data_IF_307940413369
#
_entry.id   IF_307940413369
#
_cell.length_a   1.000
_cell.length_b   1.000
_cell.length_c   1.000
_cell.angle_alpha   90.00
_cell.angle_beta   90.00
_cell.angle_gamma   90.00
#
_symmetry.space_group_name_H-M   'P 1'
#
loop_
_entity.id
_entity.type
_entity.pdbx_description
1 polymer ?
#
# COMPACT_ATOMS: atom_id res chain seq x y z
N UNK A 1 -17.87 -7.27 12.09
CA UNK A 1 -16.74 -7.04 12.80
C UNK A 1 -16.69 -5.24 12.67
N UNK A 2 -16.95 -4.68 13.05
CA UNK A 2 -15.90 -3.15 12.68
C UNK A 2 -15.21 -3.04 14.16
N UNK A 3 -14.13 -1.91 13.60
CA UNK A 3 -12.85 -1.59 14.05
C UNK A 3 -12.05 -0.83 13.94
N UNK A 4 -11.51 0.31 14.05
CA UNK A 4 -10.48 1.01 13.91
C UNK A 4 -9.19 0.82 14.14
N UNK A 5 -8.16 1.31 12.76
CA UNK A 5 -6.97 1.27 12.61
C UNK A 5 -6.72 0.08 11.54
N UNK A 6 -5.20 -0.56 11.30
CA UNK A 6 -4.38 0.30 11.86
C UNK A 6 -4.09 1.76 11.25
N UNK A 7 -3.17 2.67 12.17
CA UNK A 7 -2.52 3.84 11.55
C UNK A 7 -1.09 3.45 11.63
N UNK A 8 -0.47 3.33 10.59
CA UNK A 8 1.08 3.59 10.44
C UNK A 8 1.76 3.34 8.91
N UNK A 9 2.76 3.21 8.86
CA UNK A 9 3.27 3.24 7.43
C UNK A 9 4.26 1.51 7.45
N UNK A 10 2.86 0.76 7.09
CA UNK A 10 3.49 -0.76 7.36
C UNK A 10 3.85 -0.89 6.19
N UNK A 11 4.55 -2.38 6.09
CA UNK A 11 4.48 -3.14 4.98
C UNK A 11 3.56 -3.80 3.82
N UNK A 12 3.44 -3.92 2.46
CA UNK A 12 2.44 -4.48 1.81
C UNK A 12 1.66 -5.41 2.79
N UNK A 13 2.60 -6.55 3.04
CA UNK A 13 2.39 -8.03 3.49
C UNK A 13 1.62 -7.63 5.08
N UNK A 14 2.00 -6.62 5.52
CA UNK A 14 1.32 -6.39 7.13
C UNK A 14 -0.36 -7.08 6.89
N UNK A 15 -0.83 -5.77 5.59
CA UNK A 15 -2.50 -6.09 5.39
C UNK A 15 -3.01 -7.41 5.36
N UNK A 16 -2.08 -8.16 4.40
CA UNK A 16 -2.65 -9.48 4.32
C UNK A 16 -2.46 -10.41 5.29
N UNK A 17 -1.65 -10.62 6.65
CA UNK A 17 -2.17 -11.36 7.60
C UNK A 17 -3.10 -11.26 8.45
N UNK A 18 -3.29 -12.90 9.12
CA UNK A 18 -4.29 -12.83 9.74
C UNK A 18 -4.94 -11.53 10.74
N UNK A 19 -4.21 -11.14 11.18
CA UNK A 19 -4.06 -9.83 12.09
C UNK A 19 -3.63 -8.35 11.42
N UNK A 20 -4.16 -8.04 10.71
CA UNK A 20 -3.55 -6.49 9.75
C UNK A 20 -3.06 -5.66 10.53
N UNK A 21 -3.80 -5.66 12.10
CA UNK A 21 -3.29 -4.52 13.21
C UNK A 21 -2.41 -5.08 14.21
N UNK A 22 -1.64 -5.94 13.78
CA UNK A 22 -0.89 -6.78 14.73
C UNK A 22 -0.80 -7.13 15.78
N UNK A 23 -2.32 -7.35 16.31
CA UNK A 23 -2.77 -7.96 17.57
C UNK A 23 -2.99 -9.22 17.46
N UNK A 24 -2.28 -10.47 17.43
CA UNK A 24 -2.50 -11.67 17.57
C UNK A 24 -4.20 -12.51 18.73
N UNK A 25 -4.53 -12.90 18.13
CA UNK A 25 -5.32 -13.57 19.30
C UNK A 25 -6.68 -12.94 19.68
N UNK A 26 -6.93 -11.72 19.05
CA UNK A 26 -7.81 -10.61 18.91
C UNK A 26 -9.25 -10.42 17.62
N UNK A 27 -10.25 -11.55 18.14
CA UNK A 27 -11.19 -11.58 16.80
C UNK A 27 -11.61 -9.92 16.42
N UNK A 28 -11.49 -8.96 17.07
CA UNK A 28 -12.16 -7.27 17.12
C UNK A 28 -11.35 -7.19 15.87
N UNK A 29 -10.00 -7.62 15.66
CA UNK A 29 -9.04 -6.98 15.09
C UNK A 29 -8.01 -7.00 13.38
N UNK A 30 -9.11 -8.32 13.27
CA UNK A 30 -8.92 -8.58 12.34
C UNK A 30 -9.60 -7.69 10.95
N UNK A 31 -9.69 -8.14 9.61
CA UNK A 31 -10.21 -7.28 8.56
C UNK A 31 -11.89 -7.02 8.85
N UNK A 32 -13.10 -7.41 8.59
CA UNK A 32 -14.54 -7.17 9.14
C UNK A 32 -14.60 -5.90 8.21
N UNK A 33 -15.41 -5.10 8.65
CA UNK A 33 -15.37 -3.09 8.34
C UNK A 33 -14.67 -2.27 9.36
N UNK A 34 -13.55 -1.65 8.56
CA UNK A 34 -12.59 -0.52 9.30
C UNK A 34 -13.21 0.49 8.75
N UNK A 35 -13.88 1.36 10.39
CA UNK A 35 -14.38 2.57 10.30
C UNK A 35 -13.56 3.52 10.09
N UNK A 36 -11.88 3.48 10.62
CA UNK A 36 -11.12 4.04 10.28
C UNK A 36 -9.88 3.11 9.92
N UNK A 37 -8.74 3.83 8.61
CA UNK A 37 -7.69 2.83 8.50
C UNK A 37 -6.86 4.03 7.49
N UNK A 38 -5.46 3.91 7.93
CA UNK A 38 -4.93 4.83 6.60
C UNK A 38 -2.93 4.67 7.29
N UNK A 39 -2.47 5.84 6.43
CA UNK A 39 -1.21 5.95 6.98
C UNK A 39 -0.72 7.08 7.46
N UNK A 40 0.82 7.61 7.83
CA UNK A 40 1.20 8.58 7.76
C UNK A 40 1.54 8.95 6.08
N UNK A 41 1.32 10.00 5.81
CA UNK A 41 1.64 10.48 4.47
C UNK A 41 2.39 11.78 4.25
N UNK A 42 3.53 11.70 3.50
CA UNK A 42 4.28 12.71 3.43
C UNK A 42 4.36 13.73 2.13
N UNK A 43 3.94 14.78 2.62
CA UNK A 43 4.14 15.36 0.55
C UNK A 43 4.84 15.37 -0.41
N UNK A 44 4.34 15.54 -1.50
CA UNK A 44 5.17 15.90 -2.32
C UNK A 44 5.90 17.44 -1.72
N UNK A 45 8.02 17.08 -2.50
CA UNK A 45 8.18 18.27 -2.06
C UNK A 45 8.40 19.77 -2.63
N UNK A 46 7.14 19.93 -3.83
CA UNK A 46 6.74 21.11 -3.52
C UNK A 46 5.83 21.31 -2.95
N UNK A 47 4.81 20.78 -2.40
CA UNK A 47 3.92 20.69 -1.47
C UNK A 47 4.81 20.96 0.25
N UNK A 48 5.51 20.16 0.19
CA UNK A 48 6.38 20.43 1.57
C UNK A 48 7.44 21.49 1.60
N UNK A 49 7.58 22.21 0.61
CA UNK A 49 8.44 23.73 0.51
C UNK A 49 7.40 24.65 1.13
N UNK A 50 6.27 24.71 0.78
CA UNK A 50 4.85 25.47 0.67
C UNK A 50 4.72 25.87 2.61
N UNK A 51 5.39 24.96 3.42
CA UNK A 51 4.86 25.21 4.66
C UNK A 51 6.22 25.00 5.80
N UNK A 52 7.05 24.02 5.21
CA UNK A 52 8.28 23.82 5.88
C UNK A 52 9.25 25.20 5.70
N UNK A 53 9.82 26.00 6.68
CA UNK A 53 10.74 26.90 6.57
C UNK A 53 12.22 25.74 5.99
N UNK A 54 12.76 26.21 5.68
CA UNK A 54 13.65 25.91 4.47
C UNK A 54 15.10 25.54 5.42
N UNK A 55 15.41 26.18 6.19
CA UNK A 55 16.13 26.13 7.49
C UNK A 55 15.91 24.65 8.44
N UNK A 56 14.57 24.24 8.32
CA UNK A 56 14.19 23.00 8.87
C UNK A 56 13.54 21.45 8.15
N UNK A 57 14.29 22.32 6.93
CA UNK A 57 14.25 21.13 5.63
C UNK A 57 14.99 19.85 6.04
N UNK A 58 15.87 19.71 6.58
CA UNK A 58 16.77 18.52 6.45
C UNK A 58 17.93 19.27 7.26
N UNK A 59 18.69 18.06 8.54
CA UNK A 59 18.18 16.57 8.92
C UNK A 59 16.44 17.48 9.56
N UNK A 60 15.57 16.35 10.06
CA UNK A 60 14.14 16.55 10.32
C UNK A 60 14.88 17.00 11.54
N UNK A 61 13.99 18.31 12.26
CA UNK A 61 13.95 18.61 13.86
C UNK A 61 12.67 18.90 14.33
N UNK A 62 12.49 19.44 15.71
CA UNK A 62 11.32 19.86 15.96
C UNK A 62 9.77 20.58 15.36
N UNK A 63 10.36 21.19 14.27
CA UNK A 63 9.42 21.73 13.35
C UNK A 63 8.65 20.71 12.75
N UNK A 64 8.90 19.98 12.64
CA UNK A 64 8.43 18.81 11.65
C UNK A 64 7.36 17.99 12.64
N UNK A 65 7.48 18.58 14.44
CA UNK A 65 6.71 17.78 15.27
C UNK A 65 5.42 18.59 15.06
N UNK A 66 5.07 20.16 14.29
CA UNK A 66 4.59 20.64 14.61
C UNK A 66 3.48 20.63 13.37
N UNK A 67 4.15 20.04 12.48
CA UNK A 67 3.48 19.25 11.21
C UNK A 67 2.96 17.86 11.21
N UNK A 68 2.92 17.58 13.10
CA UNK A 68 2.42 16.16 12.90
C UNK A 68 3.47 14.78 12.38
N UNK A 69 4.74 15.40 12.68
CA UNK A 69 5.57 14.24 11.89
C UNK A 69 6.70 13.79 13.34
N UNK A 70 6.37 13.50 14.39
CA UNK A 70 7.47 13.32 15.14
C UNK A 70 7.27 12.86 16.61
N UNK A 71 8.18 12.78 17.38
CA UNK A 71 7.66 12.28 18.96
C UNK A 71 6.10 12.42 19.38
N UNK A 72 5.78 13.27 19.13
CA UNK A 72 4.28 13.50 19.53
C UNK A 72 3.50 13.37 18.64
N UNK A 73 3.58 12.78 17.37
CA UNK A 73 2.62 12.38 16.36
C UNK A 73 2.36 11.03 16.59
N UNK A 74 0.83 11.03 17.25
CA UNK A 74 0.17 9.15 17.25
C UNK A 74 -0.03 8.79 15.87
N UNK A 75 0.65 7.64 15.85
CA UNK A 75 0.71 6.58 14.85
C UNK A 75 1.58 6.90 13.41
N UNK A 76 1.97 8.79 13.56
CA UNK A 76 3.03 8.90 12.93
C UNK A 76 4.38 8.80 12.71
N UNK A 77 5.10 7.85 14.00
CA UNK A 77 6.23 7.77 14.40
C UNK A 77 7.39 7.77 13.12
N UNK A 78 8.09 8.76 12.84
CA UNK A 78 8.65 8.87 11.86
C UNK A 78 10.00 7.68 11.82
N UNK A 79 10.48 6.88 12.90
CA UNK A 79 11.44 5.82 12.89
C UNK A 79 10.69 4.77 11.56
N UNK A 80 9.07 4.54 11.93
CA UNK A 80 8.65 2.97 11.44
C UNK A 80 8.90 3.55 9.69
N UNK A 81 8.30 5.04 9.46
CA UNK A 81 8.45 5.41 8.14
C UNK A 81 9.51 5.21 7.16
N UNK A 82 10.80 5.53 8.07
CA UNK A 82 12.20 5.77 7.80
C UNK A 82 13.03 4.58 7.46
N UNK A 83 12.42 3.54 8.47
CA UNK A 83 13.16 2.52 8.32
C UNK A 83 12.06 1.30 7.14
N UNK A 84 11.06 2.08 6.97
CA UNK A 84 10.22 1.36 5.34
C UNK A 84 10.27 1.87 4.04
N UNK A 85 11.37 3.37 4.27
CA UNK A 85 11.89 4.03 3.21
C UNK A 85 13.42 3.76 3.19
N UNK A 86 13.99 3.17 3.93
CA UNK A 86 15.40 2.81 4.00
C UNK A 86 15.39 1.27 3.95
N UNK A 87 14.76 0.80 3.78
CA UNK A 87 14.54 -0.86 3.51
C UNK A 87 13.74 -0.80 2.21
N UNK A 88 13.10 -0.42 1.90
CA UNK A 88 12.52 -0.35 0.18
C UNK A 88 13.25 0.15 -0.62
N UNK A 89 13.84 1.63 -0.59
CA UNK A 89 13.93 2.54 -1.55
C UNK A 89 15.97 2.76 -1.17
N UNK A 90 16.48 2.86 -0.05
CA UNK A 90 17.77 2.89 0.65
C UNK A 90 17.63 4.26 0.92
N UNK A 91 18.30 4.63 1.65
CA UNK A 91 18.97 5.75 2.55
C UNK A 91 18.82 7.47 2.18
N UNK A 92 17.29 8.21 2.62
CA UNK A 92 17.43 9.07 1.87
C UNK A 92 18.99 10.07 1.70
N UNK A 93 18.91 11.34 0.66
CA UNK A 93 20.21 12.29 0.74
C UNK A 93 20.18 13.14 0.72
N UNK A 94 18.49 13.53 1.54
CA UNK A 94 18.05 14.68 1.16
C UNK A 94 16.48 15.07 1.45
N UNK A 95 15.76 16.30 1.85
CA UNK A 95 14.96 16.07 1.63
C UNK A 95 13.59 15.40 0.68
N UNK A 96 14.69 16.70 -0.93
CA UNK A 96 13.66 15.86 -1.82
C UNK A 96 13.65 14.86 -1.87
N UNK A 97 14.81 13.64 -1.91
CA UNK A 97 14.81 12.52 -2.10
C UNK A 97 14.00 11.51 -1.38
N UNK A 98 13.99 12.31 0.13
CA UNK A 98 13.42 11.44 1.00
C UNK A 98 11.28 11.69 0.75
N UNK A 99 11.14 12.90 -0.06
CA UNK A 99 9.74 13.10 0.13
C UNK A 99 9.32 12.33 -1.59
N UNK A 100 10.43 11.82 -2.20
CA UNK A 100 9.90 11.14 -3.00
C UNK A 100 10.06 9.91 -2.94
N UNK A 101 10.91 9.28 -2.04
CA UNK A 101 10.50 7.28 -1.44
C UNK A 101 9.68 7.76 -0.95
N UNK A 102 9.55 8.58 -0.05
CA UNK A 102 8.35 8.77 1.06
C UNK A 102 6.73 8.41 0.06
N UNK A 103 6.81 9.07 -1.22
CA UNK A 103 5.71 8.37 -2.27
C UNK A 103 5.71 7.14 -2.75
N UNK A 104 6.50 6.81 -3.11
CA UNK A 104 6.68 5.36 -3.26
C UNK A 104 6.28 4.27 -1.83
N UNK A 105 6.83 4.71 -0.25
CA UNK A 105 5.86 3.69 0.64
C UNK A 105 4.56 4.30 0.66
N UNK A 106 4.17 5.24 0.24
CA UNK A 106 2.49 5.58 0.46
C UNK A 106 1.88 4.74 -0.60
N UNK A 107 2.22 4.79 -2.00
CA UNK A 107 1.69 4.12 -3.12
C UNK A 107 1.69 2.92 -2.14
N UNK A 108 2.61 1.94 -2.03
CA UNK A 108 2.76 0.59 -1.58
C UNK A 108 2.05 0.34 -0.48
N UNK A 109 1.98 1.32 0.75
CA UNK A 109 1.60 0.55 1.37
C UNK A 109 -0.32 0.98 1.23
N UNK A 110 -0.68 2.25 1.25
CA UNK A 110 -2.03 2.01 0.42
C UNK A 110 -2.53 1.28 -0.54
N UNK A 111 -1.92 0.79 -1.67
CA UNK A 111 -2.25 -0.32 -2.71
C UNK A 111 -2.74 -1.75 -1.91
N UNK A 112 -2.08 -1.68 -0.40
CA UNK A 112 -2.24 -3.05 -0.37
C UNK A 112 -2.58 -3.12 1.08
N UNK A 113 -3.10 -1.78 1.73
CA UNK A 113 -4.18 -1.83 2.74
C UNK A 113 -5.39 -1.81 1.76
N UNK A 114 -5.83 -1.37 0.77
CA UNK A 114 -7.28 -2.04 -0.15
C UNK A 114 -7.48 -3.52 -0.72
N UNK A 115 -5.77 -3.43 -1.10
CA UNK A 115 -5.97 -5.18 -1.71
C UNK A 115 -5.91 -6.29 -0.58
N UNK A 116 -5.72 -5.65 0.63
CA UNK A 116 -5.92 -6.99 1.35
C UNK A 116 -7.16 -6.99 2.12
N UNK A 117 -8.18 -5.89 2.00
CA UNK A 117 -9.70 -6.20 2.32
C UNK A 117 -10.04 -6.83 0.52
N UNK A 118 -10.01 -6.87 -0.49
CA UNK A 118 -10.62 -7.12 -1.27
C UNK A 118 -9.99 -8.45 -1.82
N UNK A 119 -8.70 -9.03 -0.86
CA UNK A 119 -8.48 -10.17 -1.13
C UNK A 119 -9.09 -11.13 -0.31
N UNK A 120 -9.82 -10.72 0.62
CA UNK A 120 -10.93 -11.26 1.76
C UNK A 120 -12.27 -10.90 1.74
N UNK A 121 -12.67 -10.35 0.24
CA UNK A 121 -13.95 -9.73 0.07
C UNK A 121 -15.32 -10.63 -0.14
N UNK A 122 -16.11 -10.45 1.37
CA UNK A 122 -17.17 -11.31 1.39
C UNK A 122 -16.91 -12.56 2.31
N UNK A 123 -15.49 -13.00 2.77
CA UNK A 123 -15.45 -14.06 3.27
C UNK A 123 -15.48 -13.51 5.20
N UNK A 124 -14.58 -12.59 5.04
CA UNK A 124 -14.00 -12.03 6.60
C UNK A 124 -13.83 -10.33 6.56
N UNK A 125 -13.94 -9.77 5.42
CA UNK A 125 -13.79 -8.87 4.64
C UNK A 125 -14.84 -8.20 4.13
N UNK A 126 -15.30 -7.07 4.66
CA UNK A 126 -16.33 -5.95 4.10
C UNK A 126 -16.28 -4.74 3.78
N UNK A 127 -15.25 -3.96 4.14
CA UNK A 127 -15.26 -2.75 3.77
C UNK A 127 -14.14 -1.67 4.62
N UNK A 128 -13.62 -0.85 4.23
CA UNK A 128 -12.79 0.06 4.71
C UNK A 128 -13.39 1.51 4.65
N UNK A 129 -13.07 2.93 5.59
CA UNK A 129 -13.36 3.79 5.78
C UNK A 129 -11.80 4.34 5.49
N UNK A 130 -11.08 5.21 4.69
CA UNK A 130 -9.92 5.91 5.09
C UNK A 130 -10.22 7.10 5.87
N UNK A 131 -8.91 7.12 7.10
CA UNK A 131 -8.75 8.02 7.85
C UNK A 131 -6.85 8.56 7.46
N UNK A 132 -7.40 9.57 6.84
CA UNK A 132 -8.59 10.59 6.52
C UNK A 132 -8.11 11.23 4.66
N UNK A 133 -9.00 11.87 4.07
CA UNK A 133 -9.05 12.28 2.75
C UNK A 133 -8.19 13.78 2.51
N UNK A 134 -8.11 14.26 3.85
CA UNK A 134 -7.14 15.58 3.45
C UNK A 134 -7.30 15.91 5.27
N UNK A 135 -5.82 16.29 5.54
CA UNK A 135 -5.75 16.99 6.64
C UNK A 135 -6.32 19.25 6.87
N UNK A 136 -6.42 19.44 8.02
CA UNK A 136 -6.98 20.56 8.58
C UNK A 136 -6.03 21.40 7.97
N UNK A 137 -4.59 21.20 8.62
CA UNK A 137 -3.82 22.18 7.85
C UNK A 137 -2.61 21.22 7.50
N UNK A 138 -1.61 22.09 7.12
CA UNK A 138 -0.11 21.54 6.54
C UNK A 138 0.32 20.68 7.08
N UNK A 139 0.58 19.54 7.22
CA UNK A 139 1.11 18.09 8.16
C UNK A 139 1.34 16.99 7.14
N UNK A 140 1.77 16.26 7.94
CA UNK A 140 1.90 14.78 7.32
C UNK A 140 1.68 13.76 8.08
N UNK A 141 0.55 14.05 8.50
CA UNK A 141 -0.62 13.50 8.77
C UNK A 141 -1.67 12.32 7.99
N UNK A 142 -2.11 11.46 8.03
CA UNK A 142 -2.75 10.38 7.20
C UNK A 142 -3.96 11.44 6.32
N UNK A 143 -3.30 11.01 5.05
CA UNK A 143 -3.77 12.01 4.04
C UNK A 143 -3.46 11.66 2.63
N UNK A 144 -5.04 11.89 1.94
CA UNK A 144 -4.75 11.09 0.67
C UNK A 144 -4.73 12.18 -0.12
N UNK A 145 -5.12 13.18 -0.24
CA UNK A 145 -4.85 14.80 -0.31
C UNK A 145 -4.31 15.38 0.13
N UNK A 146 -3.17 16.38 0.46
CA UNK A 146 -2.28 17.04 0.90
C UNK A 146 -2.85 18.29 1.21
N UNK A 147 -2.70 19.33 2.07
CA UNK A 147 -3.58 20.60 2.39
C UNK A 147 -3.66 21.28 1.23
N UNK A 148 -2.56 20.95 0.03
CA UNK A 148 -2.94 22.16 -0.82
C UNK A 148 -3.48 21.82 -1.91
N UNK A 149 -4.09 20.55 -1.72
CA UNK A 149 -4.73 19.59 -3.05
C UNK A 149 -4.15 18.90 -3.94
N UNK A 150 -3.18 18.56 -3.48
CA UNK A 150 -1.99 17.98 -4.06
C UNK A 150 -2.25 16.34 -4.00
N UNK A 151 -2.07 15.91 -4.92
CA UNK A 151 -2.09 14.23 -5.17
C UNK A 151 -0.95 13.36 -4.37
N UNK A 152 -1.22 13.16 -3.31
CA UNK A 152 0.03 12.00 -2.57
C UNK A 152 -0.18 10.83 -3.09
N UNK A 153 1.02 9.96 -2.88
CA UNK A 153 1.36 8.62 -3.02
C UNK A 153 0.06 8.13 -2.59
N UNK A 154 -0.26 8.29 -1.47
CA UNK A 154 -1.85 7.23 -0.97
C UNK A 154 -2.51 7.77 -2.06
N UNK A 155 -3.31 8.58 -2.61
CA UNK A 155 -4.48 8.62 -3.17
C UNK A 155 -3.96 7.54 -4.88
N UNK A 156 -2.77 7.67 -5.44
CA UNK A 156 -2.19 6.66 -6.31
C UNK A 156 -1.94 5.55 -6.31
N UNK A 157 -1.97 4.65 -4.90
CA UNK A 157 -2.06 3.54 -4.40
C UNK A 157 -3.47 2.67 -4.19
N UNK A 158 -4.44 4.11 -3.59
CA UNK A 158 -5.94 3.30 -3.33
C UNK A 158 -6.73 3.50 -4.93
N UNK A 159 -6.42 4.56 -5.47
CA UNK A 159 -6.64 4.54 -7.02
C UNK A 159 -6.12 3.59 -8.00
N UNK A 160 -5.46 2.69 -8.09
CA UNK A 160 -4.85 1.48 -8.16
C UNK A 160 -5.58 0.27 -8.13
N UNK A 161 -5.82 0.40 -6.35
CA UNK A 161 -6.67 -0.64 -5.66
C UNK A 161 -7.86 -0.73 -5.86
N UNK A 162 -8.63 0.52 -6.08
CA UNK A 162 -10.07 0.27 -6.30
C UNK A 162 -10.56 0.85 -7.98
N UNK A 163 -9.71 0.22 -8.88
CA UNK A 163 -10.25 -0.08 -10.45
C UNK A 163 -11.40 -1.20 -9.84
N UNK A 164 -12.33 -1.05 -10.59
CA UNK A 164 -13.72 -2.13 -10.73
C UNK A 164 -13.46 -3.16 -11.00
N UNK A 165 -12.49 -4.05 -11.72
CA UNK A 165 -11.88 -5.27 -11.85
C UNK A 165 -9.87 -4.92 -11.36
N UNK A 166 -10.15 -5.38 -10.74
CA UNK A 166 -8.80 -5.39 -10.35
C UNK A 166 -7.84 -6.80 -10.07
N UNK A 167 -6.74 -6.65 -10.39
CA UNK A 167 -5.92 -7.97 -10.53
C UNK A 167 -4.46 -7.54 -8.90
N UNK A 168 -5.35 -8.46 -8.14
CA UNK A 168 -3.67 -8.65 -6.80
C UNK A 168 -2.97 -9.50 -6.19
N UNK A 169 -2.22 -9.46 -6.38
CA UNK A 169 -0.91 -10.61 -5.46
C UNK A 169 -1.19 -10.43 -3.70
N UNK A 170 -1.12 -11.49 -3.52
CA UNK A 170 -1.17 -11.52 -2.04
C UNK A 170 0.49 -12.47 -1.45
N UNK A 171 1.13 -11.42 -0.88
CA UNK A 171 2.28 -12.05 -0.73
C UNK A 171 2.70 -12.70 0.26
N UNK A 172 1.61 -13.04 0.96
CA UNK A 172 1.81 -14.57 2.28
C UNK A 172 1.37 -15.77 1.71
N UNK A 173 0.19 -15.53 1.04
CA UNK A 173 0.13 -17.09 -0.05
C UNK A 173 0.47 -17.45 -1.29
N UNK A 174 0.69 -16.45 -1.84
CA UNK A 174 1.63 -16.33 -3.14
C UNK A 174 0.52 -16.07 -4.34
N UNK A 175 -0.74 -16.27 -3.62
CA UNK A 175 -2.14 -16.05 -4.67
C UNK A 175 -1.91 -14.85 -5.36
N UNK A 176 -2.69 -15.45 -6.63
CA UNK A 176 -2.84 -13.83 -8.03
C UNK A 176 -4.20 -14.12 -7.84
N UNK A 177 -4.91 -13.04 -7.77
CA UNK A 177 -6.61 -13.15 -7.41
C UNK A 177 -7.50 -11.56 -8.50
N UNK A 178 -7.91 -12.43 -8.68
CA UNK A 178 -8.92 -11.16 -9.62
C UNK A 178 -10.20 -10.80 -8.63
N UNK A 179 -10.08 -9.61 -8.26
CA UNK A 179 -11.09 -8.45 -7.63
C UNK A 179 -12.01 -7.73 -8.26
N UNK A 180 -13.48 -8.53 -8.30
CA UNK A 180 -14.58 -8.08 -9.76
C UNK A 180 -15.58 -6.98 -8.28
N UNK A 181 -15.71 -5.63 -8.32
CA UNK A 181 -16.36 -4.87 -7.33
C UNK A 181 -17.93 -4.58 -8.26
N UNK A 182 -17.61 -4.89 -9.69
CA UNK A 182 -18.96 -4.27 -10.43
C UNK A 182 -19.93 -5.27 -10.27
N UNK A 183 -21.11 -4.83 -10.94
CA UNK A 183 -22.57 -5.62 -10.61
C UNK A 183 -22.60 -6.84 -11.79
N UNK A 184 -21.26 -7.06 -12.90
CA UNK A 184 -21.45 -7.76 -13.94
C UNK A 184 -20.71 -8.75 -13.71
N UNK A 185 -20.65 -10.10 -14.17
CA UNK A 185 -20.13 -11.22 -14.48
C UNK A 185 -18.99 -10.87 -15.31
N UNK A 186 -17.45 -11.26 -15.32
CA UNK A 186 -16.55 -10.79 -16.45
C UNK A 186 -15.81 -11.97 -16.65
N UNK A 187 -16.00 -12.60 -18.50
CA UNK A 187 -15.54 -13.94 -18.74
C UNK A 187 -14.46 -13.39 -19.49
N UNK A 188 -13.89 -14.48 -19.28
CA UNK A 188 -12.60 -14.63 -20.23
C UNK A 188 -11.15 -13.49 -20.15
N UNK A 189 -11.62 -12.70 -18.98
CA UNK A 189 -10.17 -12.06 -18.27
C UNK A 189 -8.57 -13.10 -18.39
N UNK A 190 -7.55 -11.93 -18.58
CA UNK A 190 -6.85 -12.63 -18.80
C UNK A 190 -5.50 -12.17 -17.52
N UNK A 191 -5.07 -13.09 -16.58
CA UNK A 191 -4.40 -12.16 -15.52
C UNK A 191 -3.18 -12.97 -16.32
N UNK A 192 -2.08 -12.40 -15.69
CA UNK A 192 -0.57 -12.34 -15.88
C UNK A 192 -0.37 -11.64 -15.06
N UNK A 193 1.17 -12.44 -14.79
CA UNK A 193 1.96 -11.99 -13.77
C UNK A 193 3.46 -12.22 -14.49
N UNK A 194 4.46 -10.83 -14.69
CA UNK A 194 5.72 -10.94 -15.14
C UNK A 194 6.92 -10.45 -13.58
N UNK A 195 7.34 -10.97 -13.52
CA UNK A 195 8.29 -10.78 -12.57
C UNK A 195 9.50 -10.44 -13.11
N UNK A 196 10.37 -9.69 -12.96
CA UNK A 196 11.80 -8.71 -12.82
C UNK A 196 12.97 -8.97 -11.56
N UNK A 197 14.18 -8.53 -12.28
CA UNK A 197 14.99 -8.71 -11.65
C UNK A 197 15.05 -7.31 -11.09
N UNK A 198 15.87 -6.34 -10.35
CA UNK A 198 16.22 -5.15 -10.55
C UNK A 198 17.15 -4.38 -11.09
N UNK A 199 17.60 -5.14 -12.42
CA UNK A 199 17.88 -4.60 -13.79
C UNK A 199 17.24 -4.37 -14.63
N UNK A 200 16.23 -5.27 -14.66
CA UNK A 200 14.84 -5.21 -15.44
C UNK A 200 15.32 -6.19 -16.37
N UNK A 201 15.52 -7.57 -15.64
CA UNK A 201 15.61 -8.62 -16.64
C UNK A 201 14.64 -9.21 -15.89
N UNK A 202 13.78 -10.09 -17.31
CA UNK A 202 12.93 -11.23 -16.86
C UNK A 202 13.25 -12.78 -16.04
N UNK A 203 12.36 -12.55 -14.97
CA UNK A 203 12.64 -13.86 -14.40
C UNK A 203 11.03 -15.01 -14.69
N UNK A 204 11.51 -15.91 -15.91
CA UNK A 204 10.67 -16.37 -16.44
C UNK A 204 9.93 -17.49 -15.64
N UNK A 205 10.37 -18.12 -14.73
CA UNK A 205 10.13 -18.86 -13.65
C UNK A 205 8.84 -18.66 -12.61
N UNK A 206 9.10 -17.47 -12.48
CA UNK A 206 7.46 -16.99 -11.93
C UNK A 206 6.42 -16.67 -13.26
N UNK A 207 6.71 -15.94 -14.69
CA UNK A 207 6.08 -15.54 -15.73
C UNK A 207 4.90 -16.59 -15.61
N UNK A 208 3.75 -16.09 -15.50
CA UNK A 208 2.38 -16.83 -15.41
C UNK A 208 1.47 -16.01 -16.02
N UNK A 209 0.33 -16.53 -17.18
CA UNK A 209 -0.97 -16.27 -17.21
C UNK A 209 -1.81 -17.60 -17.72
N UNK A 210 -3.36 -16.93 -17.15
CA UNK A 210 -4.40 -17.53 -17.00
C UNK A 210 -5.33 -17.01 -17.71
N UNK A 211 -6.25 -17.44 -18.22
CA UNK A 211 -7.98 -17.10 -18.81
C UNK A 211 -8.87 -17.37 -17.54
N UNK A 212 -9.33 -16.76 -16.88
CA UNK A 212 -10.08 -17.00 -15.98
C UNK A 212 -11.62 -16.13 -16.04
N UNK A 213 -12.21 -16.51 -15.40
CA UNK A 213 -14.06 -16.08 -15.32
C UNK A 213 -14.16 -15.05 -13.96
N UNK A 214 -14.57 -13.85 -13.35
CA UNK A 214 -14.87 -13.59 -12.38
C UNK A 214 -16.82 -12.72 -12.04
N UNK A 215 -16.80 -13.88 -11.65
CA UNK A 215 -18.42 -13.11 -10.67
C UNK A 215 -18.52 -12.43 -10.67
N UNK A 216 -19.75 -11.17 -10.78
CA UNK A 216 -19.69 -9.81 -9.82
C UNK A 216 -19.60 -9.93 -8.39
N UNK A 217 -19.29 -8.52 -8.22
CA UNK A 217 -18.91 -8.59 -6.94
C UNK A 217 -18.36 -9.72 -5.70
N UNK A 218 -17.04 -10.02 -6.46
CA UNK A 218 -16.66 -11.68 -5.90
C UNK A 218 -15.08 -11.60 -6.16
N UNK A 219 -14.39 -11.94 -5.29
CA UNK A 219 -12.75 -12.36 -5.53
C UNK A 219 -12.29 -13.87 -5.83
N UNK A 220 -11.52 -14.14 -6.98
CA UNK A 220 -11.38 -15.36 -7.80
C UNK A 220 -10.00 -15.63 -7.47
N UNK A 221 -9.88 -16.64 -7.33
CA UNK A 221 -8.24 -17.03 -7.48
C UNK A 221 -7.90 -17.74 -8.62
N UNK A 222 -6.76 -16.90 -9.50
CA UNK A 222 -6.24 -17.20 -10.76
C UNK A 222 -5.31 -18.08 -10.61
N UNK A 223 -4.22 -17.91 -9.87
CA UNK A 223 -2.91 -19.03 -9.78
C UNK A 223 -2.26 -18.97 -8.72
N UNK A 224 -1.33 -19.51 -8.28
CA UNK A 224 -0.25 -19.20 -7.12
C UNK A 224 1.68 -19.10 -7.86
N UNK A 225 1.64 -18.09 -7.65
CA UNK A 225 3.47 -17.83 -8.16
C UNK A 225 4.27 -18.69 -7.95
N UNK A 226 4.67 -18.90 -6.36
CA UNK A 226 5.34 -19.90 -5.84
C UNK A 226 6.51 -19.14 -5.24
N UNK A 227 6.56 -17.88 -5.22
CA UNK A 227 7.50 -16.97 -4.68
C UNK A 227 8.31 -17.06 -3.72
N UNK A 228 7.33 -17.40 -2.77
CA UNK A 228 7.47 -17.43 -1.20
C UNK A 228 8.41 -18.60 -0.66
N UNK A 229 8.23 -19.90 -1.55
CA UNK A 229 9.36 -20.85 -1.57
C UNK A 229 10.26 -21.24 -1.69
N UNK A 230 11.14 -19.99 -2.44
CA UNK A 230 12.45 -19.63 -2.62
C UNK A 230 12.61 -18.39 -2.39
N UNK A 231 12.39 -17.66 -1.54
CA UNK A 231 12.75 -16.51 -0.94
C UNK A 231 13.99 -16.67 0.17
N UNK A 232 14.15 -18.40 0.88
CA UNK A 232 15.24 -18.70 1.18
C UNK A 232 16.46 -17.82 0.63
N UNK A 233 17.08 -18.03 -0.63
CA UNK A 233 17.20 -17.92 -1.80
C UNK A 233 17.99 -16.61 -2.52
N UNK A 234 17.11 -15.74 -2.42
CA UNK A 234 16.84 -14.43 -2.92
C UNK A 234 16.86 -13.24 -2.36
N UNK A 235 17.41 -13.56 -0.76
CA UNK A 235 17.93 -12.70 -0.15
C UNK A 235 18.82 -11.43 -0.51
N UNK A 236 19.46 -11.61 -1.56
CA UNK A 236 20.75 -10.57 -2.25
C UNK A 236 19.82 -9.97 -3.38
N UNK A 237 18.70 -10.28 -3.49
CA UNK A 237 17.81 -8.92 -5.30
C UNK A 237 16.45 -8.93 -4.91
N UNK A 238 16.24 -7.94 -4.38
CA UNK A 238 14.74 -7.88 -4.32
C UNK A 238 14.10 -7.38 -5.58
N UNK A 239 12.66 -8.48 -5.93
CA UNK A 239 12.39 -8.35 -6.61
C UNK A 239 11.32 -6.82 -6.95
N UNK A 240 11.20 -5.93 -7.98
CA UNK A 240 10.21 -5.40 -7.79
C UNK A 240 9.05 -5.88 -8.81
N UNK A 241 7.52 -5.59 -7.91
CA UNK A 241 6.13 -6.53 -8.72
C UNK A 241 5.81 -4.78 -9.53
N UNK A 242 4.97 -5.17 -10.53
CA UNK A 242 4.14 -4.51 -11.26
C UNK A 242 3.01 -5.15 -12.01
N UNK A 243 1.97 -4.66 -11.58
CA UNK A 243 0.65 -5.30 -11.87
C UNK A 243 0.04 -4.57 -12.70
N UNK A 244 -0.65 -5.08 -13.67
CA UNK A 244 -1.17 -3.80 -14.68
C UNK A 244 -2.72 -4.69 -15.05
N UNK A 245 -3.67 -4.08 -15.33
CA UNK A 245 -4.75 -5.06 -15.82
C UNK A 245 -4.81 -4.46 -17.27
N UNK A 246 -5.04 -5.05 -18.35
CA UNK A 246 -5.14 -4.58 -19.81
C UNK A 246 -7.42 -4.79 -19.99
N UNK A 247 -7.01 -4.20 -20.40
CA UNK A 247 -9.21 -4.34 -20.82
C UNK A 247 -8.53 -4.27 -22.50
N UNK A 248 -9.34 -5.48 -22.86
CA UNK A 248 -9.07 -5.67 -24.42
C UNK A 248 -10.50 -5.28 -25.21
#
# INVERSE_FOLDING_TARGET
>A
MTGSGPWGAFEPRFYFTKYPDGLEGDPARGWGFRTEIGTAVVPTFESFKKFMPKENWWPRDEMWNKHYFGQNAFNAAPDRYDASITKGFGKPEGIEDYCRKAQLVNIESNKAMYEGWLDRMWEDASGIMTWMGQSAYPSMVWQTYDYYYDLTGAFWGAKSACEPVHILWNPVTDGVKIANTTARDMEGLTAEVKVYNMDGKSVEAYTQSAIVNSPSNSTVQCFTIGFNKERKNLSLNKPTFASSTTYG
#
